data_IF_070410683582
#
_entry.id   IF_070410683582
#
_cell.length_a   1.000
_cell.length_b   1.000
_cell.length_c   1.000
_cell.angle_alpha   90.00
_cell.angle_beta   90.00
_cell.angle_gamma   90.00
#
_symmetry.space_group_name_H-M   'P 1'
#
loop_
_entity.id
_entity.type
_entity.pdbx_description
1 polymer ?
#
# COMPACT_ATOMS: atom_id res chain seq x y z
N UNK A 1 16.29 -15.09 -27.45
CA UNK A 1 15.83 -15.97 -26.84
C UNK A 1 15.73 -16.76 -25.31
N UNK A 2 15.21 -15.09 -24.43
CA UNK A 2 15.63 -15.14 -22.75
C UNK A 2 13.93 -14.94 -22.06
N UNK A 3 13.25 -14.93 -22.63
CA UNK A 3 11.76 -14.57 -22.81
C UNK A 3 11.16 -16.44 -21.17
N UNK A 4 11.42 -17.14 -21.42
CA UNK A 4 10.63 -18.38 -20.93
C UNK A 4 11.36 -18.38 -19.48
N UNK A 5 12.64 -18.16 -19.43
CA UNK A 5 13.48 -18.02 -17.72
C UNK A 5 12.75 -17.10 -17.01
N UNK A 6 12.61 -16.09 -17.78
CA UNK A 6 12.30 -14.67 -17.08
C UNK A 6 10.57 -14.93 -16.17
N UNK A 7 10.06 -15.75 -17.02
CA UNK A 7 8.42 -16.38 -16.80
C UNK A 7 8.23 -17.06 -15.57
N UNK A 8 9.46 -18.14 -15.25
CA UNK A 8 9.50 -19.08 -14.59
C UNK A 8 9.74 -18.51 -13.62
N UNK A 9 10.63 -17.37 -13.17
CA UNK A 9 10.83 -16.99 -11.76
C UNK A 9 10.04 -15.94 -11.42
N UNK A 10 9.57 -15.24 -12.45
CA UNK A 10 7.85 -14.37 -12.36
C UNK A 10 6.54 -14.98 -11.13
N UNK A 11 6.99 -16.60 -11.37
CA UNK A 11 5.75 -17.40 -10.88
C UNK A 11 6.06 -17.14 -9.26
N UNK A 12 7.58 -17.12 -9.09
CA UNK A 12 7.79 -17.57 -7.53
C UNK A 12 7.78 -16.01 -6.80
N UNK A 13 8.13 -14.50 -7.06
CA UNK A 13 7.97 -13.34 -7.26
C UNK A 13 6.66 -12.74 -6.76
N UNK A 14 5.48 -13.69 -6.89
CA UNK A 14 4.18 -12.77 -6.78
C UNK A 14 4.44 -11.70 -8.07
N UNK A 15 4.57 -11.56 -8.98
CA UNK A 15 4.54 -10.64 -9.58
C UNK A 15 3.64 -10.49 -10.24
N UNK A 16 2.94 -11.72 -10.76
CA UNK A 16 1.99 -12.29 -11.63
C UNK A 16 0.35 -11.58 -10.78
N UNK A 17 0.22 -11.68 -9.70
CA UNK A 17 -0.96 -11.86 -8.55
C UNK A 17 -0.56 -9.98 -8.09
N UNK A 18 0.43 -9.51 -8.50
CA UNK A 18 0.53 -7.96 -8.27
C UNK A 18 0.01 -7.15 -9.61
N UNK A 19 0.50 -7.87 -10.82
CA UNK A 19 -0.02 -7.12 -11.72
C UNK A 19 -1.33 -7.20 -12.23
N UNK A 20 -1.95 -8.76 -11.74
CA UNK A 20 -3.55 -8.76 -11.70
C UNK A 20 -4.33 -7.67 -10.95
N UNK A 21 -3.78 -7.62 -9.47
CA UNK A 21 -4.37 -6.58 -8.20
C UNK A 21 -3.94 -5.03 -9.28
N UNK A 22 -3.03 -4.77 -9.75
CA UNK A 22 -3.03 -3.32 -10.86
C UNK A 22 -4.09 -3.47 -11.52
N UNK A 23 -4.53 -4.39 -12.24
CA UNK A 23 -5.35 -4.49 -13.62
C UNK A 23 -6.58 -4.24 -13.04
N UNK A 24 -7.07 -4.94 -11.85
CA UNK A 24 -8.62 -4.99 -11.15
C UNK A 24 -8.69 -3.85 -10.55
N UNK A 25 -7.40 -2.89 -10.26
CA UNK A 25 -7.76 -1.84 -8.92
C UNK A 25 -7.00 -0.21 -10.24
N UNK A 26 -7.07 -0.81 -11.63
CA UNK A 26 -6.53 0.40 -11.91
C UNK A 26 -7.64 1.45 -12.05
N UNK A 27 -8.71 1.52 -11.98
CA UNK A 27 -9.49 2.57 -11.62
C UNK A 27 -10.09 2.85 -10.46
N UNK A 28 -8.92 3.17 -9.36
CA UNK A 28 -8.75 3.65 -7.84
C UNK A 28 -7.77 4.51 -7.97
N UNK A 29 -7.91 5.69 -7.56
CA UNK A 29 -6.87 6.74 -7.03
C UNK A 29 -6.62 6.90 -5.72
N UNK A 30 -5.28 7.46 -5.34
CA UNK A 30 -5.01 8.04 -3.80
C UNK A 30 -5.50 6.94 -2.89
N UNK A 31 -6.28 7.73 -1.59
CA UNK A 31 -6.69 6.61 -0.67
C UNK A 31 -7.39 5.65 -0.94
N UNK A 32 -8.49 5.47 -1.94
CA UNK A 32 -8.94 4.20 -2.23
C UNK A 32 -8.17 2.93 -3.19
N UNK A 33 -6.96 3.45 -3.91
CA UNK A 33 -5.94 2.53 -4.05
C UNK A 33 -5.15 1.88 -3.05
N UNK A 34 -4.98 2.78 -2.09
CA UNK A 34 -4.19 2.34 -0.77
C UNK A 34 -4.92 1.34 -0.28
N UNK A 35 -6.28 1.59 0.20
CA UNK A 35 -7.08 0.28 0.71
C UNK A 35 -7.45 -1.12 -0.15
N UNK A 36 -7.59 -0.90 -1.18
CA UNK A 36 -8.14 -1.38 -1.87
C UNK A 36 -6.69 -2.91 -1.72
N UNK A 37 -5.42 -1.90 -1.80
CA UNK A 37 -3.84 -2.86 -1.74
C UNK A 37 -4.14 -3.46 -0.09
N UNK A 38 -4.54 -2.77 1.16
CA UNK A 38 -4.58 -3.50 2.07
C UNK A 38 -5.43 -4.41 2.22
N UNK A 39 -6.72 -4.06 1.63
CA UNK A 39 -7.51 -5.33 1.69
C UNK A 39 -6.94 -6.53 0.91
N UNK A 40 -6.49 -6.23 -0.54
CA UNK A 40 -5.63 -7.63 -1.29
C UNK A 40 -4.87 -8.32 -0.58
N UNK A 41 -3.88 -7.94 0.37
CA UNK A 41 -2.39 -8.40 1.45
C UNK A 41 -3.39 -8.29 2.48
N UNK A 42 -4.71 -8.53 2.65
CA UNK A 42 -5.39 -8.97 4.49
C UNK A 42 -4.71 -8.14 5.09
N UNK A 43 -4.29 -7.07 4.85
CA UNK A 43 -3.21 -6.48 5.91
C UNK A 43 -4.77 -5.85 7.18
N UNK A 44 -4.40 -5.69 7.93
CA UNK A 44 -5.34 -5.03 9.16
C UNK A 44 -4.08 -3.89 10.19
N UNK A 45 -4.91 -2.11 10.37
CA UNK A 45 -3.34 -1.81 10.86
C UNK A 45 -4.67 -1.29 12.14
N UNK A 46 -4.25 -0.16 13.12
CA UNK A 46 -4.85 0.27 14.13
C UNK A 46 -4.24 1.22 14.16
N UNK A 47 -5.15 3.01 14.38
CA UNK A 47 -4.38 3.78 14.93
C UNK A 47 -5.44 4.74 16.29
N UNK A 48 -4.18 5.00 16.73
CA UNK A 48 -5.08 5.49 18.12
C UNK A 48 -5.80 6.75 18.08
N UNK A 49 -6.59 7.14 17.99
CA UNK A 49 -7.51 8.87 17.85
C UNK A 49 -5.88 9.47 17.79
N UNK A 50 -5.94 9.85 18.85
CA UNK A 50 -4.66 10.86 19.62
C UNK A 50 -3.32 11.12 18.59
N UNK A 51 -3.36 9.97 18.04
CA UNK A 51 -1.82 10.13 17.32
C UNK A 51 -2.64 10.62 16.20
N UNK A 52 -3.85 10.15 15.58
CA UNK A 52 -4.90 11.01 14.33
C UNK A 52 -4.73 12.41 14.52
N UNK A 53 -5.23 12.70 15.55
CA UNK A 53 -5.58 13.95 16.22
C UNK A 53 -3.86 14.91 15.43
N UNK A 54 -3.24 14.51 15.73
CA UNK A 54 -1.84 15.15 15.33
C UNK A 54 -1.14 15.51 14.04
N UNK A 55 -2.42 14.73 12.96
CA UNK A 55 -1.95 15.41 12.07
C UNK A 55 -2.82 16.56 11.46
N UNK A 56 -2.24 17.52 11.02
CA UNK A 56 -2.94 18.60 10.50
C UNK A 56 -4.26 18.26 9.29
N UNK A 57 -5.29 18.71 9.30
CA UNK A 57 -6.49 18.68 8.56
C UNK A 57 -6.26 19.01 7.18
N UNK A 58 -5.06 20.03 6.91
CA UNK A 58 -4.85 21.27 5.59
C UNK A 58 -3.22 21.48 5.84
N UNK A 59 -2.88 21.88 4.70
CA UNK A 59 -1.85 21.96 4.50
C UNK A 59 -0.71 21.22 4.62
N UNK A 60 0.49 21.26 4.34
CA UNK A 60 1.63 20.24 4.21
C UNK A 60 2.08 19.72 5.10
N UNK A 61 2.30 18.16 5.13
CA UNK A 61 2.43 17.03 6.41
C UNK A 61 3.64 16.89 5.76
N UNK A 62 4.88 16.63 6.90
CA UNK A 62 5.94 15.55 6.38
C UNK A 62 6.40 14.61 7.81
N UNK A 63 6.01 13.41 7.15
CA UNK A 63 6.51 12.51 8.30
C UNK A 63 7.65 11.17 7.94
N UNK A 64 8.18 11.34 9.31
CA UNK A 64 9.32 10.78 9.35
C UNK A 64 9.42 9.38 10.15
N UNK A 65 9.33 8.27 9.19
CA UNK A 65 8.56 6.71 9.84
C UNK A 65 10.08 5.73 9.76
N UNK A 66 10.33 5.10 10.31
CA UNK A 66 11.16 3.58 10.40
C UNK A 66 10.21 2.29 9.34
N UNK A 67 10.27 1.62 8.30
CA UNK A 67 9.72 0.90 7.58
C UNK A 67 10.02 -0.95 7.86
N UNK A 68 9.89 -1.30 8.79
CA UNK A 68 10.76 -2.64 8.95
C UNK A 68 10.03 -3.60 8.31
N UNK A 69 8.97 -3.06 8.16
CA UNK A 69 8.02 -4.09 7.28
C UNK A 69 7.69 -3.79 5.40
N UNK A 70 8.48 -3.07 5.16
CA UNK A 70 8.61 -2.51 4.18
C UNK A 70 7.30 -1.27 3.49
N UNK A 71 6.98 -2.13 2.52
CA UNK A 71 5.22 -1.39 1.99
C UNK A 71 4.60 -1.11 2.59
N UNK A 72 4.30 -2.27 3.20
CA UNK A 72 2.72 -2.93 3.95
C UNK A 72 2.99 -1.51 5.08
N UNK A 73 3.68 -1.08 5.76
CA UNK A 73 3.82 -0.33 6.52
C UNK A 73 3.50 1.16 6.00
N UNK A 74 3.93 1.54 4.63
CA UNK A 74 3.43 2.80 3.85
C UNK A 74 1.91 3.06 3.55
N UNK A 75 1.65 1.75 3.43
CA UNK A 75 0.09 1.42 3.07
C UNK A 75 -0.67 1.77 4.08
N UNK A 76 -0.76 1.18 5.06
CA UNK A 76 -0.92 1.58 6.57
C UNK A 76 -0.81 2.97 6.88
N UNK A 77 0.33 3.73 6.93
CA UNK A 77 0.55 5.11 7.47
C UNK A 77 -0.32 6.02 6.56
N UNK A 78 -0.09 5.85 5.07
CA UNK A 78 -0.81 6.45 4.32
C UNK A 78 -2.69 6.46 4.24
N UNK A 79 -3.31 5.18 4.65
CA UNK A 79 -4.35 4.67 5.30
C UNK A 79 -5.02 5.81 6.63
N UNK A 80 -3.91 5.75 7.58
CA UNK A 80 -4.25 6.18 8.49
C UNK A 80 -4.11 7.85 8.42
N UNK A 81 -3.26 8.45 7.17
CA UNK A 81 -3.40 9.65 7.06
C UNK A 81 -4.80 9.93 6.40
N UNK A 82 -5.33 9.38 5.24
CA UNK A 82 -6.53 9.29 4.38
C UNK A 82 -7.46 9.21 5.54
N UNK A 83 -7.44 9.30 6.99
CA UNK A 83 -8.86 9.03 7.93
C UNK A 83 -8.52 10.40 8.52
N UNK A 84 -7.87 11.47 8.12
CA UNK A 84 -7.96 13.04 8.75
C UNK A 84 -8.36 13.72 7.66
#
# INVERSE_FOLDING_TARGET
MAAPLLRLLGRWSGLDAAEQFLAASAHLRGFGFVRAALDHLQVRHRVEAEALARIPPTGRLLIVANHPSGAVDALALLDAVGQV
#
